data_IF_196110063310
#
_entry.id   IF_196110063310
#
_cell.length_a   1.000
_cell.length_b   1.000
_cell.length_c   1.000
_cell.angle_alpha   90.00
_cell.angle_beta   90.00
_cell.angle_gamma   90.00
#
_symmetry.space_group_name_H-M   'P 1'
#
loop_
_entity.id
_entity.type
_entity.pdbx_description
1 polymer ?
#
# COMPACT_ATOMS: atom_id res chain seq x y z
N UNK A 1 -5.54 5.26 24.86
CA UNK A 1 -4.12 6.52 24.12
C UNK A 1 -5.29 7.07 22.99
N UNK A 2 -4.82 8.70 22.96
CA UNK A 2 -5.20 9.66 22.33
C UNK A 2 -4.54 9.64 20.95
N UNK A 3 -5.00 9.06 20.07
CA UNK A 3 -4.03 9.30 18.77
C UNK A 3 -3.72 10.84 17.84
N UNK A 4 -2.84 11.28 17.99
CA UNK A 4 -2.34 12.56 17.58
C UNK A 4 -1.95 12.41 16.39
N UNK A 5 -3.03 12.39 15.60
CA UNK A 5 -2.74 12.73 13.70
C UNK A 5 -1.95 13.93 13.95
N UNK A 6 -0.97 14.39 12.19
CA UNK A 6 -0.79 15.07 12.38
C UNK A 6 -1.80 16.23 11.46
N UNK A 7 -2.61 15.71 10.97
CA UNK A 7 -4.25 16.45 10.42
C UNK A 7 -5.24 16.79 11.39
N UNK A 8 -5.70 17.87 10.90
CA UNK A 8 -6.81 18.06 11.17
C UNK A 8 -8.19 17.52 10.66
N UNK A 9 -9.56 17.09 11.19
CA UNK A 9 -10.52 16.78 10.20
C UNK A 9 -11.06 17.48 9.09
N UNK A 10 -10.68 19.06 9.25
CA UNK A 10 -10.70 19.54 7.80
C UNK A 10 -9.82 19.37 6.75
N UNK A 11 -8.93 18.80 7.15
CA UNK A 11 -7.64 18.67 6.18
C UNK A 11 -8.48 17.43 5.75
N UNK A 12 -8.30 16.08 6.87
CA UNK A 12 -8.87 15.06 5.85
C UNK A 12 -10.18 14.98 4.96
N UNK A 13 -10.81 15.74 5.51
CA UNK A 13 -12.33 15.47 4.37
C UNK A 13 -11.86 16.26 2.83
N UNK A 14 -11.18 17.99 3.04
CA UNK A 14 -10.92 17.82 1.59
C UNK A 14 -9.93 16.91 1.12
N UNK A 15 -8.74 16.25 1.52
CA UNK A 15 -8.64 14.42 1.03
C UNK A 15 -9.28 14.07 0.40
N UNK A 16 -10.23 13.94 1.02
CA UNK A 16 -10.90 12.53 0.54
C UNK A 16 -12.02 13.44 -0.80
N UNK A 17 -12.18 14.43 -0.56
CA UNK A 17 -12.74 15.23 -1.66
C UNK A 17 -11.99 15.43 -2.74
N UNK A 18 -11.31 15.55 -2.33
CA UNK A 18 -9.84 15.83 -3.77
C UNK A 18 -9.77 14.07 -4.35
N UNK A 19 -9.62 13.00 -3.53
CA UNK A 19 -9.86 12.14 -4.37
C UNK A 19 -10.89 11.29 -4.84
N UNK A 20 -11.96 11.93 -4.18
CA UNK A 20 -12.91 11.35 -5.02
C UNK A 20 -13.18 12.11 -6.26
N UNK A 21 -12.74 13.53 -6.46
CA UNK A 21 -13.53 14.35 -7.34
C UNK A 21 -11.82 13.93 -8.55
N UNK A 22 -10.74 13.49 -8.15
CA UNK A 22 -9.61 13.58 -8.79
C UNK A 22 -8.99 11.99 -9.05
N UNK A 23 -8.76 11.39 -8.36
CA UNK A 23 -8.41 10.41 -8.22
C UNK A 23 -9.09 9.06 -8.95
N UNK A 24 -10.43 9.23 -8.90
CA UNK A 24 -11.48 8.14 -9.47
C UNK A 24 -11.33 8.66 -10.98
N UNK A 25 -11.26 9.91 -11.20
CA UNK A 25 -11.44 9.91 -12.71
C UNK A 25 -10.10 10.01 -13.55
N UNK A 26 -8.77 9.86 -12.59
CA UNK A 26 -7.75 9.52 -13.45
C UNK A 26 -7.99 8.11 -13.44
N UNK A 27 -8.43 7.10 -12.60
CA UNK A 27 -8.26 5.88 -12.59
C UNK A 27 -9.41 5.48 -13.76
N UNK A 28 -10.64 5.95 -13.83
CA UNK A 28 -11.10 5.61 -14.69
C UNK A 28 -10.99 5.87 -16.29
N UNK A 29 -10.19 6.89 -16.69
CA UNK A 29 -9.11 7.23 -18.00
C UNK A 29 -8.50 6.05 -17.98
N UNK A 30 -7.54 5.64 -16.83
CA UNK A 30 -6.83 4.84 -17.29
C UNK A 30 -7.05 2.97 -17.59
N UNK A 31 -8.10 3.34 -16.83
CA UNK A 31 -8.76 1.56 -16.82
C UNK A 31 -9.54 1.56 -18.66
N UNK A 32 -9.98 2.40 -18.92
CA UNK A 32 -10.60 2.61 -19.92
C UNK A 32 -9.85 2.74 -21.40
N UNK A 33 -8.24 3.67 -21.28
CA UNK A 33 -7.33 3.68 -21.92
C UNK A 33 -6.54 2.70 -22.16
N UNK A 34 -6.05 2.51 -20.93
CA UNK A 34 -4.78 1.39 -20.70
C UNK A 34 -5.17 0.22 -20.33
N UNK A 35 -5.68 -0.09 -19.02
CA UNK A 35 -5.71 -1.48 -18.64
C UNK A 35 -7.12 -2.28 -19.09
N UNK A 36 -8.12 -1.72 -19.96
CA UNK A 36 -9.33 -2.92 -20.35
C UNK A 36 -8.91 -3.30 -21.81
N UNK A 37 -7.85 -2.75 -22.19
CA UNK A 37 -7.12 -3.22 -23.49
C UNK A 37 -5.94 -3.84 -23.55
N UNK A 38 -5.67 -3.97 -22.62
CA UNK A 38 -4.65 -5.10 -21.79
C UNK A 38 -5.14 -6.37 -22.48
N UNK A 39 -4.34 -7.60 -23.12
CA UNK A 39 -4.83 -8.58 -22.82
C UNK A 39 -4.48 -9.73 -20.49
N UNK A 40 -5.45 -10.04 -20.61
CA UNK A 40 -5.03 -11.05 -19.31
C UNK A 40 -3.74 -11.92 -19.78
N UNK A 41 -2.52 -11.33 -19.54
CA UNK A 41 -1.84 -12.16 -19.54
C UNK A 41 -1.35 -12.61 -18.25
N UNK A 42 -1.49 -13.75 -17.79
CA UNK A 42 -0.90 -14.66 -16.93
C UNK A 42 0.55 -13.78 -16.48
N UNK A 43 1.03 -13.52 -15.70
CA UNK A 43 2.46 -12.80 -15.00
C UNK A 43 3.28 -14.51 -14.82
N UNK A 44 4.42 -13.79 -15.87
CA UNK A 44 5.65 -15.18 -15.68
C UNK A 44 5.59 -15.46 -14.33
N UNK A 45 6.24 -16.93 -14.37
CA UNK A 45 6.16 -17.88 -13.92
C UNK A 45 7.95 -17.20 -13.35
N UNK A 46 7.91 -17.22 -11.48
CA UNK A 46 9.30 -16.51 -11.33
C UNK A 46 10.01 -17.01 -9.90
N UNK A 47 10.48 -18.09 -9.66
CA UNK A 47 10.67 -18.50 -8.17
C UNK A 47 11.29 -17.81 -7.17
N UNK A 48 10.60 -17.47 -5.84
CA UNK A 48 10.49 -16.11 -4.87
C UNK A 48 12.10 -16.26 -5.09
N UNK A 49 12.95 -17.05 -4.95
CA UNK A 49 14.71 -17.08 -4.26
C UNK A 49 15.16 -15.85 -5.32
N UNK A 50 14.69 -16.27 -6.22
CA UNK A 50 15.34 -15.36 -7.73
C UNK A 50 15.02 -13.66 -7.45
N UNK A 51 13.29 -13.71 -6.88
CA UNK A 51 13.17 -12.24 -6.60
C UNK A 51 13.82 -11.84 -5.66
N UNK A 52 14.60 -12.57 -4.12
CA UNK A 52 15.09 -12.22 -3.29
C UNK A 52 16.59 -12.03 -3.46
N UNK A 53 17.08 -12.87 -4.20
CA UNK A 53 18.45 -12.66 -4.84
C UNK A 53 18.57 -10.87 -5.63
N UNK A 54 17.76 -10.95 -6.84
CA UNK A 54 17.86 -9.79 -7.62
C UNK A 54 17.58 -8.49 -6.68
N UNK A 55 16.38 -8.02 -5.76
CA UNK A 55 16.20 -7.33 -4.98
C UNK A 55 17.50 -6.99 -3.21
N UNK A 56 18.00 -7.94 -3.59
CA UNK A 56 19.27 -8.24 -2.81
C UNK A 56 20.21 -7.04 -3.71
N UNK A 57 20.72 -7.70 -4.77
CA UNK A 57 21.49 -6.85 -5.61
C UNK A 57 21.14 -5.29 -5.74
N UNK A 58 19.91 -4.71 -6.52
CA UNK A 58 19.39 -3.88 -6.52
C UNK A 58 19.69 -2.82 -5.15
N UNK A 59 19.27 -3.18 -4.18
CA UNK A 59 19.42 -2.79 -2.76
C UNK A 59 21.12 -2.19 -2.09
N UNK A 60 21.85 -3.34 -2.96
CA UNK A 60 23.47 -3.19 -2.68
C UNK A 60 23.43 -1.91 -3.78
N UNK A 61 23.52 -1.54 -4.69
CA UNK A 61 23.99 -0.64 -5.95
C UNK A 61 23.05 0.40 -5.17
N UNK A 62 22.51 0.70 -4.53
CA UNK A 62 21.48 2.08 -3.87
C UNK A 62 22.74 2.44 -2.45
N UNK A 63 23.00 1.28 -1.87
CA UNK A 63 23.28 1.42 -0.53
C UNK A 63 22.58 1.95 0.86
N UNK A 64 23.83 2.33 1.70
CA UNK A 64 22.75 3.17 2.76
C UNK A 64 22.01 2.54 3.73
N UNK A 65 21.17 2.83 4.29
CA UNK A 65 20.27 1.82 5.20
C UNK A 65 19.34 0.66 4.77
N UNK A 66 19.13 0.98 3.12
CA UNK A 66 18.18 0.12 2.75
C UNK A 66 19.53 -1.68 2.03
N UNK A 67 20.62 -1.27 1.98
CA UNK A 67 21.28 -2.09 2.04
C UNK A 67 21.49 -2.94 3.35
N UNK A 68 21.54 -2.21 4.18
CA UNK A 68 22.36 -2.75 5.22
C UNK A 68 20.81 -3.08 6.28
N UNK A 69 19.47 -2.61 5.80
CA UNK A 69 18.46 -3.62 6.54
C UNK A 69 18.02 -5.04 5.86
N UNK A 70 18.14 -5.27 4.58
CA UNK A 70 18.32 -6.09 3.62
C UNK A 70 19.02 -7.37 3.34
N UNK A 71 20.51 -7.05 3.95
CA UNK A 71 21.62 -7.52 4.32
C UNK A 71 21.34 -8.11 5.64
N UNK A 72 21.09 -7.47 6.74
CA UNK A 72 20.77 -7.56 7.97
C UNK A 72 19.74 -8.76 7.96
N UNK A 73 18.08 -8.53 7.54
CA UNK A 73 17.81 -9.61 7.04
C UNK A 73 17.58 -10.95 6.83
N UNK A 74 19.03 -10.80 5.99
CA UNK A 74 18.86 -12.21 4.93
C UNK A 74 20.06 -12.99 6.21
N UNK A 75 20.91 -12.08 6.54
CA UNK A 75 22.04 -12.71 7.34
C UNK A 75 21.35 -13.37 8.89
N UNK A 76 20.36 -12.68 9.17
CA UNK A 76 19.66 -13.53 10.61
C UNK A 76 18.49 -14.60 10.45
N UNK A 77 18.51 -14.32 9.10
CA UNK A 77 17.07 -14.96 8.59
C UNK A 77 16.20 -14.40 9.16
N UNK A 78 15.80 -13.32 9.37
CA UNK A 78 14.50 -12.21 9.91
C UNK A 78 13.41 -12.58 8.67
N UNK A 79 13.07 -13.13 8.40
CA UNK A 79 11.76 -13.41 7.48
C UNK A 79 11.27 -15.09 7.01
N UNK A 80 9.75 -15.12 6.86
CA UNK A 80 9.28 -15.95 6.39
C UNK A 80 9.20 -16.04 5.22
N UNK A 81 9.63 -16.06 3.87
CA UNK A 81 8.85 -16.02 2.72
C UNK A 81 8.84 -17.23 2.06
N UNK A 82 8.12 -17.47 1.58
CA UNK A 82 7.48 -19.25 0.91
C UNK A 82 6.36 -19.07 -0.04
N UNK A 83 6.19 -19.64 -0.62
CA UNK A 83 5.23 -19.69 -1.79
C UNK A 83 3.86 -19.99 -1.00
N UNK A 84 2.63 -19.50 -1.80
CA UNK A 84 1.61 -19.60 -1.32
C UNK A 84 0.45 -20.99 -1.19
N UNK A 85 0.15 -21.51 0.08
CA UNK A 85 -0.46 -22.45 0.33
C UNK A 85 -2.16 -22.28 0.90
N UNK A 86 -2.96 -23.49 1.25
CA UNK A 86 -4.19 -23.40 2.09
C UNK A 86 -3.55 -23.14 3.62
N UNK A 87 -2.44 -23.15 3.85
CA UNK A 87 -1.96 -23.19 5.72
C UNK A 87 -1.88 -22.00 5.41
N UNK A 88 -1.00 -21.22 4.97
CA UNK A 88 -0.21 -20.00 5.23
C UNK A 88 -1.62 -18.56 5.15
N UNK A 89 -1.39 -17.45 5.76
CA UNK A 89 -1.63 -16.48 5.89
C UNK A 89 -1.40 -15.83 4.45
N UNK A 90 -2.73 -15.44 3.46
CA UNK A 90 -2.45 -14.82 2.46
C UNK A 90 -1.50 -13.22 2.61
N UNK A 91 -0.96 -12.51 1.55
CA UNK A 91 -0.15 -11.11 1.36
C UNK A 91 1.05 -11.30 2.27
N UNK A 92 1.43 -10.51 2.69
CA UNK A 92 2.87 -10.12 4.01
C UNK A 92 2.39 -9.18 4.68
N UNK A 93 3.77 -8.75 5.54
CA UNK A 93 3.58 -8.10 6.69
C UNK A 93 5.24 -8.09 7.19
N UNK A 94 4.73 -7.49 8.50
CA UNK A 94 6.31 -6.95 9.71
C UNK A 94 5.29 -7.49 11.42
N UNK A 95 6.22 -8.38 11.49
CA UNK A 95 6.33 -8.36 13.03
C UNK A 95 7.61 -8.12 13.76
N UNK A 96 7.51 -7.57 14.64
CA UNK A 96 8.10 -7.09 15.68
C UNK A 96 8.67 -8.09 16.45
N UNK A 97 9.45 -8.93 16.72
CA UNK A 97 10.09 -9.64 17.81
C UNK A 97 10.27 -8.84 19.32
N UNK A 98 9.94 -8.55 19.82
CA UNK A 98 10.44 -7.98 21.51
C UNK A 98 11.68 -8.37 21.96
N UNK A 99 11.92 -9.76 22.05
CA UNK A 99 12.42 -10.51 22.93
C UNK A 99 14.10 -10.56 22.09
N UNK A 100 13.72 -9.93 20.66
CA UNK A 100 15.28 -10.16 19.98
C UNK A 100 15.39 -7.96 19.30
N UNK A 101 14.64 -7.66 19.86
CA UNK A 101 14.53 -6.30 19.72
C UNK A 101 15.04 -5.84 18.20
N UNK A 102 13.98 -6.62 17.47
CA UNK A 102 14.27 -6.75 15.41
C UNK A 102 12.91 -7.05 14.57
N UNK A 103 12.40 -6.78 13.94
CA UNK A 103 11.39 -7.01 13.03
C UNK A 103 11.84 -8.32 11.86
N UNK A 104 10.39 -9.12 12.09
CA UNK A 104 10.45 -10.41 11.30
C UNK A 104 9.44 -10.11 9.85
N UNK A 105 9.85 -10.20 8.28
CA UNK A 105 8.97 -10.18 7.33
C UNK A 105 8.34 -11.56 7.17
N UNK A 106 7.10 -11.44 7.10
CA UNK A 106 6.43 -12.64 6.20
C UNK A 106 6.37 -12.27 5.47
N UNK A 107 5.96 -13.01 4.24
CA UNK A 107 5.19 -13.04 2.46
C UNK A 107 5.13 -14.47 2.15
N UNK A 108 3.69 -14.81 1.50
CA UNK A 108 3.52 -15.66 0.99
C UNK A 108 3.50 -15.20 -0.43
N UNK A 109 4.45 -15.90 -1.28
CA UNK A 109 4.86 -15.53 -2.70
C UNK A 109 3.28 -16.10 -3.55
N UNK A 110 3.38 -15.73 -4.99
CA UNK A 110 2.61 -16.55 -6.01
C UNK A 110 3.93 -16.94 -6.81
N UNK A 111 4.97 -17.14 -6.85
CA UNK A 111 5.73 -17.20 -7.19
C UNK A 111 5.60 -16.95 -8.87
N UNK A 112 5.50 -15.74 -8.85
CA UNK A 112 5.64 -14.70 -10.34
C UNK A 112 6.25 -13.47 -10.26
N UNK A 113 6.82 -12.80 -11.22
CA UNK A 113 6.80 -11.34 -11.22
C UNK A 113 6.51 -10.52 -10.72
N UNK A 114 4.95 -10.52 -10.23
CA UNK A 114 4.35 -9.74 -9.29
C UNK A 114 5.27 -9.72 -7.59
N UNK A 115 5.45 -11.03 -7.68
CA UNK A 115 6.52 -10.65 -6.18
C UNK A 115 7.44 -10.01 -6.01
N UNK A 116 8.05 -8.99 -6.82
CA UNK A 116 9.16 -8.17 -6.87
C UNK A 116 8.42 -6.75 -6.13
N UNK A 117 7.02 -6.66 -6.45
CA UNK A 117 6.23 -5.47 -5.51
C UNK A 117 5.82 -5.91 -4.61
N UNK A 118 5.23 -7.15 -4.22
CA UNK A 118 5.04 -7.86 -2.46
C UNK A 118 5.91 -7.84 -2.13
N UNK A 119 7.06 -8.30 -2.44
CA UNK A 119 8.37 -8.16 -1.47
C UNK A 119 8.61 -6.80 -1.09
N UNK A 120 9.39 -6.05 -2.06
CA UNK A 120 9.56 -4.61 -1.81
C UNK A 120 8.51 -3.72 -0.85
N UNK A 121 7.01 -4.17 -0.95
CA UNK A 121 6.04 -3.37 -0.69
C UNK A 121 6.50 -4.37 1.27
N UNK A 122 6.22 -5.14 1.38
CA UNK A 122 6.71 -6.03 2.47
C UNK A 122 7.91 -5.62 3.39
N UNK A 123 8.81 -5.20 2.61
CA UNK A 123 10.49 -5.11 2.84
C UNK A 123 10.42 -3.33 3.16
N UNK A 124 9.67 -2.31 2.88
CA UNK A 124 9.38 -1.28 3.29
C UNK A 124 9.07 -1.22 4.64
N UNK A 125 7.96 -1.72 4.93
CA UNK A 125 7.34 -2.36 6.31
C UNK A 125 8.48 -2.37 7.40
N UNK A 126 9.25 -3.46 6.82
CA UNK A 126 10.66 -4.07 7.29
C UNK A 126 11.48 -3.02 7.63
N UNK A 127 11.70 -2.74 6.51
CA UNK A 127 13.05 -1.52 6.59
C UNK A 127 12.52 -0.33 7.77
N UNK A 128 11.31 0.39 7.80
CA UNK A 128 10.47 1.53 8.48
C UNK A 128 10.88 0.88 10.15
N UNK A 129 10.28 -0.20 10.79
CA UNK A 129 10.51 -1.10 11.55
C UNK A 129 11.88 -1.25 12.23
N UNK A 130 12.89 -1.51 11.08
CA UNK A 130 14.25 -1.73 11.63
C UNK A 130 14.57 -0.11 11.80
N UNK A 131 14.46 0.83 10.98
CA UNK A 131 14.69 2.05 11.70
C UNK A 131 14.53 2.79 12.93
N UNK A 132 13.36 2.42 13.38
CA UNK A 132 12.24 3.25 14.42
C UNK A 132 11.46 2.27 15.50
N UNK A 133 12.26 0.78 15.05
CA UNK A 133 11.46 0.05 16.50
C UNK A 133 10.15 -0.07 16.02
N UNK A 134 9.61 -0.73 17.72
CA UNK A 134 8.07 -0.86 17.96
C UNK A 134 7.50 0.58 18.02
N UNK A 135 7.80 1.76 17.81
CA UNK A 135 7.50 3.19 18.36
C UNK A 135 6.87 3.41 16.54
N UNK A 136 6.85 2.97 15.63
CA UNK A 136 6.38 3.15 14.21
C UNK A 136 4.85 3.91 14.06
N UNK A 137 4.37 4.89 13.49
CA UNK A 137 3.07 5.07 13.47
C UNK A 137 2.56 4.26 12.56
N UNK A 138 1.22 4.03 12.14
CA UNK A 138 0.50 2.90 10.90
C UNK A 138 0.75 4.29 10.08
N UNK A 139 0.68 5.26 9.73
CA UNK A 139 0.88 6.41 8.50
C UNK A 139 2.41 6.07 8.23
N UNK A 140 3.53 6.10 9.05
CA UNK A 140 4.55 6.12 9.00
C UNK A 140 5.24 4.40 8.15
N UNK A 141 4.42 3.80 8.77
CA UNK A 141 4.59 2.47 8.14
C UNK A 141 3.95 1.53 6.69
N UNK A 142 2.91 2.60 6.76
CA UNK A 142 2.39 2.44 5.62
C UNK A 142 2.75 2.90 4.03
N UNK A 143 3.26 4.26 4.88
CA UNK A 143 3.73 4.97 3.93
C UNK A 143 5.64 4.31 3.54
N UNK A 144 6.24 4.45 4.62
CA UNK A 144 7.69 2.85 4.18
C UNK A 144 7.70 2.06 2.89
N UNK A 145 5.80 0.93 3.29
CA UNK A 145 5.59 0.14 2.14
C UNK A 145 4.87 0.46 1.01
N UNK A 146 4.62 1.72 0.61
CA UNK A 146 4.06 1.80 -0.72
C UNK A 146 5.07 3.08 -1.27
N UNK A 147 6.00 3.49 -0.63
CA UNK A 147 7.44 4.55 -0.85
C UNK A 147 8.61 3.41 -1.55
N UNK A 148 8.80 2.26 -0.60
CA UNK A 148 9.63 1.02 -1.20
C UNK A 148 9.34 0.82 -2.43
N UNK A 149 7.79 -0.02 -2.40
CA UNK A 149 7.46 -0.84 -3.65
C UNK A 149 6.99 0.17 -4.64
N UNK A 150 7.06 1.28 -4.88
CA UNK A 150 7.23 2.42 -6.16
C UNK A 150 8.57 2.64 -6.53
N UNK A 151 9.38 2.71 -5.50
CA UNK A 151 10.74 2.90 -6.15
C UNK A 151 11.54 1.93 -6.49
N UNK A 152 11.01 0.84 -5.83
CA UNK A 152 11.70 -0.78 -6.52
C UNK A 152 11.02 -0.77 -7.73
N UNK A 153 9.77 -0.69 -8.02
CA UNK A 153 9.40 -0.35 -9.25
C UNK A 153 10.23 0.16 -10.39
N UNK A 154 10.65 1.53 -9.51
CA UNK A 154 11.82 2.61 -10.85
C UNK A 154 13.07 1.16 -11.19
N UNK A 155 13.81 0.93 -10.04
CA UNK A 155 14.92 0.21 -10.14
C UNK A 155 14.79 -0.72 -10.87
N UNK A 156 13.85 -1.54 -11.21
CA UNK A 156 13.61 -2.87 -11.77
C UNK A 156 13.85 -2.05 -13.59
N UNK A 157 13.60 -0.80 -14.09
CA UNK A 157 13.75 0.04 -15.56
C UNK A 157 15.08 -0.76 -15.51
N UNK A 158 14.81 -0.95 -16.96
CA UNK A 158 15.89 -1.57 -17.75
C UNK A 158 16.89 -2.64 -16.97
N UNK A 159 16.38 -3.60 -15.62
CA UNK A 159 17.02 -4.60 -15.44
C UNK A 159 16.46 -5.42 -15.41
N UNK A 160 15.42 -5.31 -15.84
CA UNK A 160 14.30 -6.89 -16.38
C UNK A 160 13.91 -6.77 -17.73
N UNK A 161 12.96 -7.76 -18.01
CA UNK A 161 12.98 -7.76 -19.69
C UNK A 161 11.69 -6.53 -19.68
N UNK A 162 11.39 -5.47 -20.76
CA UNK A 162 10.49 -5.04 -20.94
C UNK A 162 9.05 -4.76 -20.90
N UNK A 163 8.83 -6.19 -21.62
CA UNK A 163 7.32 -6.81 -20.94
C UNK A 163 7.22 -6.99 -18.96
N UNK A 164 8.51 -7.65 -18.65
CA UNK A 164 8.33 -8.01 -17.11
C UNK A 164 7.82 -6.06 -16.75
N UNK A 165 8.42 -5.27 -17.08
CA UNK A 165 8.67 -4.13 -16.03
C UNK A 165 7.67 -3.43 -16.48
N UNK A 166 6.59 -3.86 -17.84
CA UNK A 166 5.29 -2.92 -18.15
C UNK A 166 4.27 -3.85 -17.32
N UNK A 167 4.17 -5.21 -16.99
CA UNK A 167 3.49 -5.78 -16.19
C UNK A 167 3.25 -5.04 -15.29
N UNK A 168 4.53 -5.26 -14.39
CA UNK A 168 4.87 -4.82 -13.36
C UNK A 168 4.15 -3.07 -12.87
N UNK A 169 4.56 -2.43 -13.58
CA UNK A 169 3.94 -0.71 -13.71
C UNK A 169 2.35 -0.64 -13.93
N UNK A 170 1.87 -1.77 -14.62
CA UNK A 170 0.82 -1.70 -15.14
C UNK A 170 0.05 -2.36 -13.08
N UNK A 171 0.44 -3.10 -13.08
CA UNK A 171 -0.60 -4.41 -11.53
C UNK A 171 -0.28 -3.37 -10.46
N UNK A 172 1.02 -2.28 -10.44
CA UNK A 172 1.41 -1.64 -9.50
C UNK A 172 0.73 -0.27 -9.79
N UNK A 173 0.47 0.45 -10.67
CA UNK A 173 -0.24 1.51 -10.80
C UNK A 173 -1.60 1.65 -10.76
N UNK A 174 -2.41 0.19 -11.08
CA UNK A 174 -3.93 -0.05 -11.07
C UNK A 174 -4.19 -0.29 -9.22
N UNK A 175 -3.01 -0.74 -8.98
CA UNK A 175 -3.63 -1.88 -7.33
C UNK A 175 -3.15 -0.16 -6.58
N UNK A 176 -2.06 0.70 -6.51
CA UNK A 176 -2.05 1.78 -6.03
C UNK A 176 -3.51 2.95 -5.98
N UNK A 177 -3.92 3.06 -7.48
CA UNK A 177 -4.78 3.60 -7.21
C UNK A 177 -6.28 3.19 -6.69
N UNK A 178 -6.38 1.82 -7.19
CA UNK A 178 -7.69 1.56 -5.93
C UNK A 178 -7.51 1.13 -4.75
N UNK A 179 -6.47 0.99 -4.19
CA UNK A 179 -6.00 1.14 -2.82
C UNK A 179 -6.27 2.66 -2.54
N UNK A 180 -5.65 3.65 -2.90
CA UNK A 180 -5.92 4.81 -2.59
C UNK A 180 -7.39 5.06 -2.50
N UNK A 181 -8.27 4.64 -3.42
CA UNK A 181 -10.11 4.92 -3.94
C UNK A 181 -10.74 3.94 -2.85
N UNK A 182 -10.74 3.13 -2.62
CA UNK A 182 -10.37 2.53 -1.68
C UNK A 182 -10.60 2.95 -0.20
N UNK A 183 -9.94 2.83 0.08
CA UNK A 183 -9.06 3.47 1.28
C UNK A 183 -9.97 5.08 1.93
N UNK A 184 -10.23 5.94 1.26
CA UNK A 184 -10.89 7.04 0.55
C UNK A 184 -11.87 7.02 1.13
N UNK A 185 -12.75 5.89 -0.20
CA UNK A 185 -14.16 5.58 0.41
C UNK A 185 -14.40 5.28 1.56
N UNK A 186 -13.60 4.33 1.99
CA UNK A 186 -13.81 3.76 3.52
C UNK A 186 -13.50 4.26 4.19
N UNK A 187 -12.57 5.58 4.45
CA UNK A 187 -12.55 6.32 5.65
C UNK A 187 -13.27 7.84 5.56
N UNK A 188 -14.31 8.20 4.16
CA UNK A 188 -15.37 9.21 4.18
C UNK A 188 -16.51 8.39 4.75
N UNK A 189 -16.54 7.64 4.36
CA UNK A 189 -17.80 6.52 4.77
C UNK A 189 -18.45 6.56 6.56
N UNK A 190 -16.94 6.15 7.04
CA UNK A 190 -16.28 5.99 8.27
C UNK A 190 -16.85 7.43 8.93
N UNK A 191 -16.23 8.56 8.82
CA UNK A 191 -16.79 9.91 8.96
C UNK A 191 -18.02 10.40 8.76
N UNK A 192 -18.89 9.63 8.00
CA UNK A 192 -20.19 10.31 8.02
C UNK A 192 -21.14 9.01 8.83
N UNK A 193 -20.69 8.12 9.27
CA UNK A 193 -21.39 6.63 10.36
C UNK A 193 -21.51 7.52 11.78
N UNK A 194 -19.82 7.88 11.94
CA UNK A 194 -19.47 8.55 13.35
C UNK A 194 -20.38 9.82 13.35
N UNK A 195 -20.41 10.57 12.36
CA UNK A 195 -21.33 11.86 12.73
C UNK A 195 -22.79 11.35 13.10
N UNK A 196 -23.30 10.30 12.71
CA UNK A 196 -24.95 10.08 12.93
C UNK A 196 -25.13 10.11 14.58
N UNK A 197 -26.23 10.95 14.98
CA UNK A 197 -26.76 10.74 16.46
C UNK A 197 -26.96 9.41 16.91
N UNK A 198 -26.42 8.83 18.34
CA UNK A 198 -26.50 7.49 19.02
C UNK A 198 -27.94 7.16 18.54
N UNK A 199 -29.25 7.85 19.06
CA UNK A 199 -29.87 7.50 18.82
C UNK A 199 -31.02 7.42 17.56
N UNK A 200 -29.85 7.41 16.21
CA UNK A 200 -29.79 7.68 14.71
C UNK A 200 -29.66 6.61 13.79
N UNK A 201 -28.49 6.02 14.97
CA UNK A 201 -27.91 4.29 14.28
C UNK A 201 -28.74 3.40 13.92
N UNK A 202 -29.47 3.37 12.85
CA UNK A 202 -30.28 2.19 12.23
C UNK A 202 -29.65 1.66 10.96
N UNK A 203 -30.11 0.99 10.63
CA UNK A 203 -29.96 -0.34 9.15
C UNK A 203 -29.72 0.97 8.57
N UNK A 204 -31.01 1.45 7.78
CA UNK A 204 -31.12 2.57 7.17
C UNK A 204 -30.65 3.84 6.93
N UNK A 205 -29.89 4.52 8.10
CA UNK A 205 -29.09 5.21 8.32
C UNK A 205 -27.57 4.94 7.95
N UNK A 206 -27.42 4.07 8.73
CA UNK A 206 -25.97 3.22 7.80
C UNK A 206 -25.82 3.06 6.16
N UNK A 207 -27.01 2.13 5.71
CA UNK A 207 -27.29 2.55 4.31
C UNK A 207 -27.10 3.54 3.31
N UNK A 208 -28.16 4.58 3.66
CA UNK A 208 -27.70 5.85 3.52
C UNK A 208 -26.59 6.83 3.76
N UNK A 209 -25.72 6.43 4.53
CA UNK A 209 -24.10 7.11 4.69
C UNK A 209 -23.61 6.34 4.04
N UNK A 210 -23.79 5.37 3.57
CA UNK A 210 -22.50 4.77 2.35
C UNK A 210 -22.90 4.98 0.98
N UNK A 211 -24.30 4.80 0.76
CA UNK A 211 -24.99 5.09 -0.55
C UNK A 211 -24.86 6.40 -0.62
N UNK A 212 -24.60 7.79 0.09
CA UNK A 212 -24.26 8.80 -0.01
C UNK A 212 -22.86 9.30 -0.58
N UNK A 213 -21.61 8.11 0.13
CA UNK A 213 -20.71 7.86 0.05
C UNK A 213 -20.14 7.79 -1.79
N UNK A 214 -20.68 6.47 -1.81
CA UNK A 214 -21.18 6.71 -3.24
C UNK A 214 -21.14 7.26 -4.29
N UNK A 215 -21.81 7.90 -4.24
CA UNK A 215 -22.45 8.77 -4.64
C UNK A 215 -21.48 10.19 -5.45
N UNK A 216 -20.85 10.60 -4.28
CA UNK A 216 -19.91 11.15 -3.73
C UNK A 216 -18.49 10.83 -4.44
N UNK A 217 -18.31 9.80 -4.68
CA UNK A 217 -17.35 9.20 -5.28
C UNK A 217 -17.60 8.61 -6.64
N UNK A 218 -19.09 9.42 -7.23
CA UNK A 218 -19.14 8.56 -8.01
C UNK A 218 -19.42 6.95 -8.48
N UNK A 219 -19.55 6.14 -7.65
CA UNK A 219 -19.58 5.17 -7.57
C UNK A 219 -21.22 4.59 -7.91
N UNK A 220 -21.28 3.10 -8.46
CA UNK A 220 -22.86 2.88 -8.08
C UNK A 220 -23.61 3.18 -6.94
N UNK A 221 -24.52 3.10 -6.83
CA UNK A 221 -25.47 3.41 -5.70
C UNK A 221 -25.96 2.38 -4.95
N UNK A 222 -25.49 0.95 -5.86
CA UNK A 222 -25.82 -0.30 -5.32
C UNK A 222 -24.53 -0.95 -4.60
N UNK A 223 -23.88 -0.22 -3.62
CA UNK A 223 -22.98 -0.54 -2.92
C UNK A 223 -23.63 -1.63 -1.24
N UNK A 224 -23.53 -2.19 -1.25
CA UNK A 224 -24.10 -3.16 -0.09
C UNK A 224 -23.00 -2.58 1.05
N UNK A 225 -23.98 -2.07 1.71
CA UNK A 225 -23.18 -1.76 3.39
C UNK A 225 -22.41 -2.89 4.07
N UNK A 226 -23.15 -4.29 3.75
CA UNK A 226 -22.76 -5.17 5.27
C UNK A 226 -21.35 -5.57 4.40
N UNK A 227 -20.83 -5.29 3.24
CA UNK A 227 -19.33 -5.14 2.99
C UNK A 227 -18.55 -4.16 3.80
N UNK A 228 -18.99 -3.33 4.04
CA UNK A 228 -18.33 -2.27 4.82
C UNK A 228 -18.32 -2.50 6.80
N UNK A 229 -19.49 -2.55 7.63
CA UNK A 229 -19.98 -3.68 8.31
C UNK A 229 -18.70 -4.97 8.69
N UNK A 230 -18.64 -5.61 7.30
CA UNK A 230 -17.95 -6.90 7.70
C UNK A 230 -16.14 -6.43 7.94
N UNK A 231 -15.85 -5.31 7.60
CA UNK A 231 -14.55 -4.66 7.66
C UNK A 231 -13.94 -4.82 9.02
N UNK A 232 -13.07 -5.74 9.07
CA UNK A 232 -12.38 -5.69 10.70
C UNK A 232 -11.66 -4.33 10.82
N UNK A 233 -11.12 -3.67 9.86
CA UNK A 233 -10.59 -2.54 10.24
C UNK A 233 -11.53 -1.39 10.43
N UNK A 234 -13.19 -1.32 10.43
CA UNK A 234 -14.10 -0.33 10.44
C UNK A 234 -14.48 -0.07 12.10
N UNK A 235 -14.43 -1.70 12.60
CA UNK A 235 -15.02 -2.58 13.81
C UNK A 235 -14.07 -2.58 14.69
N UNK A 236 -13.31 -3.14 14.47
CA UNK A 236 -12.24 -3.07 15.66
C UNK A 236 -10.99 -2.25 15.83
N UNK A 237 -10.79 -1.18 14.94
CA UNK A 237 -9.57 -0.15 14.46
C UNK A 237 -9.97 0.83 13.60
N UNK A 238 -11.18 1.78 14.26
CA UNK A 238 -11.75 2.56 13.73
C UNK A 238 -10.35 3.70 13.09
N UNK A 239 -10.71 4.50 11.77
CA UNK A 239 -10.11 5.40 11.42
C UNK A 239 -8.48 5.42 10.69
N UNK A 240 -8.21 3.95 10.79
CA UNK A 240 -6.85 3.60 10.74
C UNK A 240 -7.05 3.19 9.02
N UNK A 241 -8.08 3.23 8.30
CA UNK A 241 -7.72 3.33 6.89
C UNK A 241 -7.19 4.49 6.31
N UNK A 242 -7.20 5.68 6.96
CA UNK A 242 -7.20 7.09 6.55
C UNK A 242 -5.66 7.62 7.06
N UNK A 243 -4.88 6.50 7.60
CA UNK A 243 -3.23 6.12 7.36
C UNK A 243 -3.01 5.85 6.30
N UNK A 244 -3.78 5.17 5.09
CA UNK A 244 -3.10 4.20 3.89
C UNK A 244 -3.45 5.81 2.81
N UNK A 245 -4.61 6.63 3.31
CA UNK A 245 -4.58 7.81 2.01
C UNK A 245 -3.88 8.31 2.00
N UNK A 246 -3.22 9.07 3.59
CA UNK A 246 -2.37 9.96 3.77
C UNK A 246 -1.28 9.53 3.54
N UNK A 247 -0.86 8.21 3.24
CA UNK A 247 0.75 7.72 3.19
C UNK A 247 0.75 7.42 1.92
N UNK A 248 -0.08 7.05 0.75
CA UNK A 248 0.29 6.48 -0.79
C UNK A 248 0.30 8.39 -1.37
N UNK A 249 -0.10 8.91 -0.98
CA UNK A 249 0.33 10.50 -2.37
C UNK A 249 1.67 10.62 -1.75
N UNK A 250 2.26 11.29 -0.92
CA UNK A 250 3.44 10.88 -1.07
C UNK A 250 4.83 10.50 -0.84
N UNK A 251 4.30 8.77 -1.17
CA UNK A 251 4.59 7.78 -1.56
C UNK A 251 4.95 7.99 -3.66
N UNK A 252 3.82 7.91 -3.64
CA UNK A 252 3.82 8.60 -5.10
C UNK A 252 4.26 9.59 -5.73
N UNK A 253 4.34 10.76 -4.82
CA UNK A 253 5.35 11.91 -5.08
C UNK A 253 7.03 11.50 -5.22
N UNK A 254 6.98 10.47 -4.57
CA UNK A 254 8.86 10.34 -4.38
C UNK A 254 9.06 9.46 -5.62
N UNK A 255 8.22 8.66 -6.26
CA UNK A 255 7.93 7.83 -7.72
C UNK A 255 8.14 8.81 -8.82
N UNK A 256 7.27 9.84 -8.67
CA UNK A 256 7.04 10.94 -9.64
C UNK A 256 8.08 11.60 -9.72
N UNK A 257 9.23 11.75 -8.54
CA UNK A 257 10.49 12.68 -8.54
C UNK A 257 11.64 12.12 -9.45
N UNK A 258 11.43 10.76 -8.99
CA UNK A 258 12.35 9.48 -9.35
C UNK A 258 12.48 9.48 -11.00
N UNK A 259 11.32 9.56 -11.47
CA UNK A 259 10.85 9.75 -12.85
C UNK A 259 11.13 10.57 -14.04
N UNK A 260 11.00 11.66 -13.00
CA UNK A 260 11.59 13.29 -13.34
C UNK A 260 13.21 13.37 -13.28
N UNK A 261 13.97 13.07 -11.87
CA UNK A 261 14.99 13.04 -11.78
C UNK A 261 15.58 11.78 -11.64
N UNK A 262 16.62 11.08 -11.78
CA UNK A 262 16.80 9.76 -11.21
C UNK A 262 17.69 10.18 -10.04
N UNK A 263 17.34 9.21 -8.81
CA UNK A 263 18.18 9.25 -7.55
C UNK A 263 17.69 9.83 -6.82
N UNK A 264 16.37 11.22 -6.98
CA UNK A 264 16.06 12.05 -6.28
C UNK A 264 15.03 11.52 -5.39
N UNK A 265 14.19 10.70 -5.66
CA UNK A 265 13.27 10.20 -5.12
C UNK A 265 13.38 9.16 -3.92
N UNK A 266 14.56 8.75 -4.31
CA UNK A 266 15.82 7.62 -3.18
C UNK A 266 16.21 8.35 -2.14
N UNK A 267 16.66 9.64 -2.75
CA UNK A 267 17.52 10.46 -1.45
C UNK A 267 16.77 11.47 -1.10
N UNK A 268 15.56 11.51 -1.21
CA UNK A 268 14.46 11.93 0.10
C UNK A 268 14.48 10.79 0.54
N UNK A 269 13.71 9.85 0.21
CA UNK A 269 13.05 9.05 0.99
C UNK A 269 14.11 8.26 2.15
N UNK A 270 15.22 8.00 1.48
CA UNK A 270 16.42 7.90 2.65
C UNK A 270 16.92 8.99 3.38
N UNK A 271 16.54 10.03 3.23
CA UNK A 271 17.23 11.01 4.16
C UNK A 271 16.01 11.26 5.17
N UNK A 272 14.73 10.86 5.43
CA UNK A 272 13.45 10.65 6.38
C UNK A 272 14.22 9.42 7.43
#
# INVERSE_FOLDING_TARGET
GEHSYFYTEKQMEALLSDVAGNAVDVYRRLYNDVFLSREDTTPATQKIHKTVNRLSSLYAEKGGVLSEAYNFMLQYSLFDIAEADDTRAAGGGVFYLDAYDSPLLFLSANENVTDYLALSRAFGSYLGAFRFGVGESEELSAFHSAACELLTLRLLKGKVVDEVYTTLLYSCMESTLLDLINNAFFAAAEARIYALPKEGITEDALDAAVAKTAQDFGLSENIDSTVYLLSDATVCAPFTVQSHVVSVLPALQLFFEEEKTPTLGWEKYLSL
#
